data_IF_497740236543
#
_entry.id   IF_497740236543
#
_cell.length_a   1.000
_cell.length_b   1.000
_cell.length_c   1.000
_cell.angle_alpha   90.00
_cell.angle_beta   90.00
_cell.angle_gamma   90.00
#
_symmetry.space_group_name_H-M   'P 1'
#
loop_
_entity.id
_entity.type
_entity.pdbx_description
1 polymer ?
#
# COMPACT_ATOMS: atom_id res chain seq x y z
N UNK A 1 21.87 -1.35 14.89
CA UNK A 1 21.96 -0.61 13.19
C UNK A 1 20.73 -0.72 12.42
N UNK A 2 20.69 0.08 12.03
CA UNK A 2 19.70 0.48 11.06
C UNK A 2 19.82 -0.84 9.85
N UNK A 3 18.59 -0.90 9.79
CA UNK A 3 18.36 -2.27 8.34
C UNK A 3 19.03 -3.71 8.93
N UNK A 4 19.61 -4.09 10.00
CA UNK A 4 19.91 -4.95 10.33
C UNK A 4 18.87 -5.71 11.63
N UNK A 5 18.03 -6.10 11.30
CA UNK A 5 17.17 -7.05 12.22
C UNK A 5 17.70 -8.24 12.63
N UNK A 6 16.34 -9.22 12.98
CA UNK A 6 17.06 -10.39 13.94
C UNK A 6 18.21 -11.46 12.92
N UNK A 7 17.27 -11.72 11.74
CA UNK A 7 17.84 -12.44 11.24
C UNK A 7 19.10 -12.10 10.35
N UNK A 8 19.16 -11.13 9.97
CA UNK A 8 19.97 -10.53 9.61
C UNK A 8 21.45 -10.46 10.48
N UNK A 9 21.56 -9.82 11.80
CA UNK A 9 21.78 -9.99 13.02
C UNK A 9 22.60 -11.56 13.14
N UNK A 10 22.12 -12.55 13.21
CA UNK A 10 22.58 -13.56 13.41
C UNK A 10 22.98 -14.20 12.47
N UNK A 11 22.93 -14.14 11.26
CA UNK A 11 23.48 -14.09 9.70
C UNK A 11 25.17 -14.09 9.98
N UNK A 12 25.80 -12.20 10.07
CA UNK A 12 26.75 -11.45 10.27
C UNK A 12 27.31 -12.10 11.31
N UNK A 13 27.04 -12.39 12.92
CA UNK A 13 27.89 -13.05 14.01
C UNK A 13 27.91 -14.30 13.24
N UNK A 14 27.21 -15.12 12.76
CA UNK A 14 28.32 -16.58 12.01
C UNK A 14 29.51 -16.10 10.92
N UNK A 15 28.98 -14.95 10.17
CA UNK A 15 30.19 -14.46 9.21
C UNK A 15 31.73 -14.00 10.31
N UNK A 16 31.56 -13.99 11.45
CA UNK A 16 32.74 -13.25 12.34
C UNK A 16 32.44 -12.15 12.67
N UNK A 17 31.17 -11.29 12.26
CA UNK A 17 30.72 -9.74 12.44
C UNK A 17 30.11 -9.37 13.68
N UNK A 18 30.15 -8.83 14.76
CA UNK A 18 30.05 -8.88 15.90
C UNK A 18 29.85 -7.21 16.57
N UNK A 19 30.41 -6.29 15.74
CA UNK A 19 29.92 -4.57 15.87
C UNK A 19 29.92 -4.36 14.51
N UNK A 20 29.59 -2.91 14.88
CA UNK A 20 29.18 -2.00 13.08
C UNK A 20 31.15 -1.93 13.27
N UNK A 21 31.83 -1.77 13.54
CA UNK A 21 33.14 -1.44 13.23
C UNK A 21 34.13 -2.36 12.54
N UNK A 22 33.24 -4.09 12.65
CA UNK A 22 33.44 -5.19 12.00
C UNK A 22 33.06 -4.84 10.69
N UNK A 23 32.00 -4.32 10.50
CA UNK A 23 31.19 -4.60 9.45
C UNK A 23 32.02 -3.70 8.53
N UNK A 24 32.03 -2.60 9.06
CA UNK A 24 32.69 -1.22 8.33
C UNK A 24 34.51 -1.53 7.70
N UNK A 25 34.98 -2.58 8.39
CA UNK A 25 36.23 -2.90 7.93
C UNK A 25 36.42 -4.14 7.18
N UNK A 26 34.76 -4.93 6.41
CA UNK A 26 34.63 -5.43 5.94
C UNK A 26 35.09 -4.83 4.09
N UNK A 27 35.41 -5.67 3.17
CA UNK A 27 35.71 -5.14 1.83
C UNK A 27 34.07 -5.33 1.38
N UNK A 28 34.56 -4.22 0.25
CA UNK A 28 33.25 -3.72 -0.54
C UNK A 28 32.18 -5.10 -0.82
N UNK A 29 33.19 -5.64 -1.75
CA UNK A 29 33.21 -6.98 -2.75
C UNK A 29 32.63 -8.04 -1.96
N UNK A 30 32.91 -8.28 -1.01
CA UNK A 30 32.61 -9.06 -0.05
C UNK A 30 30.87 -8.67 0.73
N UNK A 31 31.10 -7.42 1.04
CA UNK A 31 29.76 -7.13 1.36
C UNK A 31 28.58 -6.88 0.42
N UNK A 32 29.17 -6.33 -0.66
CA UNK A 32 28.11 -6.96 -1.75
C UNK A 32 27.96 -7.89 -2.22
N UNK A 33 28.34 -8.83 -1.61
CA UNK A 33 28.13 -10.52 -2.52
C UNK A 33 26.92 -10.93 -1.57
N UNK A 34 27.25 -10.47 0.08
CA UNK A 34 26.79 -11.05 1.09
C UNK A 34 25.38 -10.53 1.52
N UNK A 35 25.56 -9.40 0.89
CA UNK A 35 23.81 -8.26 1.77
C UNK A 35 23.79 -7.30 0.30
N UNK A 36 23.97 -7.20 -1.10
CA UNK A 36 23.68 -6.76 -2.06
C UNK A 36 23.74 -5.14 -1.77
N UNK A 37 23.09 -4.51 -2.26
CA UNK A 37 23.41 -2.71 -2.73
C UNK A 37 22.88 -2.51 -0.80
N UNK A 38 22.04 -3.18 -0.52
CA UNK A 38 21.66 -2.40 1.04
C UNK A 38 22.91 -2.92 1.62
N UNK A 39 23.85 -3.66 1.55
CA UNK A 39 24.76 -3.96 3.00
C UNK A 39 25.75 -2.87 2.20
N UNK A 40 26.00 -2.12 0.93
CA UNK A 40 26.95 -1.48 0.88
C UNK A 40 26.24 0.25 1.73
N UNK A 41 25.03 0.34 0.98
CA UNK A 41 24.71 1.34 2.16
C UNK A 41 24.85 1.71 3.11
N UNK A 42 24.35 0.60 4.14
CA UNK A 42 24.62 0.18 5.08
C UNK A 42 26.23 0.49 5.66
N UNK A 43 27.11 -0.04 4.64
CA UNK A 43 27.83 0.29 5.00
C UNK A 43 28.74 1.68 5.02
N UNK A 44 28.66 1.95 3.93
CA UNK A 44 28.16 4.05 3.73
C UNK A 44 28.04 4.52 5.18
N UNK A 45 26.75 4.95 5.31
CA UNK A 45 26.16 5.45 6.49
C UNK A 45 26.81 4.80 7.69
N UNK A 46 27.50 4.13 8.15
CA UNK A 46 28.32 3.33 9.12
C UNK A 46 29.57 4.25 8.90
N UNK A 47 30.28 4.97 8.23
CA UNK A 47 31.21 5.72 7.87
C UNK A 47 30.92 6.48 7.66
N UNK A 48 30.05 7.41 7.98
CA UNK A 48 29.48 8.52 8.07
C UNK A 48 29.71 8.92 6.47
N UNK A 49 29.17 8.44 5.34
CA UNK A 49 28.82 8.74 4.10
C UNK A 49 27.51 9.06 3.88
N UNK A 50 27.02 10.32 3.61
CA UNK A 50 25.88 10.19 3.20
C UNK A 50 25.32 9.79 1.78
N UNK A 51 24.49 8.37 2.21
CA UNK A 51 24.00 7.98 1.10
C UNK A 51 22.63 8.26 0.23
N UNK A 52 21.70 8.80 1.45
CA UNK A 52 20.48 9.50 0.89
C UNK A 52 20.61 10.45 1.52
N UNK A 53 20.40 11.97 0.80
CA UNK A 53 20.41 12.79 1.25
C UNK A 53 18.91 13.74 1.60
N UNK A 54 18.36 14.42 2.52
CA UNK A 54 17.23 14.63 1.90
C UNK A 54 16.81 15.32 0.68
N UNK A 55 15.91 15.64 0.20
CA UNK A 55 15.58 16.13 -0.79
C UNK A 55 14.56 16.81 -0.62
N UNK A 56 14.24 18.15 -1.19
CA UNK A 56 12.97 19.05 -1.21
C UNK A 56 11.82 18.31 -2.15
N UNK A 57 12.39 17.52 -3.37
CA UNK A 57 11.88 17.50 -4.92
C UNK A 57 10.69 15.72 -3.89
N UNK A 58 9.42 16.13 -4.05
CA UNK A 58 8.75 15.18 -3.91
C UNK A 58 8.56 14.35 -5.12
N UNK A 59 9.57 13.18 -5.20
CA UNK A 59 8.64 12.23 -6.26
C UNK A 59 7.79 11.94 -6.10
N UNK A 60 6.70 11.57 -7.52
CA UNK A 60 5.52 10.65 -7.77
C UNK A 60 5.89 9.36 -7.13
N UNK A 61 5.34 8.94 -5.57
CA UNK A 61 5.08 7.16 -5.95
C UNK A 61 4.93 6.91 -6.19
N UNK A 62 5.49 4.91 -6.49
CA UNK A 62 5.25 4.20 -7.67
C UNK A 62 4.25 3.65 -7.87
N UNK A 63 3.37 3.40 -6.58
CA UNK A 63 2.67 2.50 -6.59
C UNK A 63 1.89 3.37 -4.97
N UNK A 64 0.72 2.95 -5.04
CA UNK A 64 -0.26 3.33 -3.60
C UNK A 64 -0.78 1.97 -3.07
N UNK A 65 -0.10 1.51 -1.68
CA UNK A 65 -0.65 0.25 -0.99
C UNK A 65 -1.85 0.54 0.34
N UNK A 66 -2.39 -0.06 0.83
CA UNK A 66 -3.25 -0.06 1.40
C UNK A 66 -3.90 -1.59 2.21
N UNK A 67 -2.95 -2.15 3.01
CA UNK A 67 -3.68 -2.91 4.09
C UNK A 67 -3.86 -2.83 5.48
N UNK A 68 -4.53 -3.86 5.78
CA UNK A 68 -4.81 -3.74 7.94
C UNK A 68 -4.73 -5.47 7.78
N UNK A 69 -4.13 -5.78 8.84
CA UNK A 69 -4.45 -6.78 9.56
C UNK A 69 -5.65 -6.89 10.49
N UNK A 70 -6.62 -8.23 10.09
CA UNK A 70 -7.92 -8.03 10.91
C UNK A 70 -7.50 -8.01 12.42
N UNK A 71 -8.26 -7.71 13.48
CA UNK A 71 -8.20 -8.18 14.84
C UNK A 71 -8.91 -9.65 15.10
N UNK A 72 -9.90 -10.00 14.59
CA UNK A 72 -9.96 -11.65 13.86
C UNK A 72 -10.33 -11.81 12.88
N UNK A 73 -9.51 -13.22 12.75
CA UNK A 73 -9.41 -13.70 11.23
C UNK A 73 -11.13 -14.27 10.99
N UNK A 74 -10.64 -14.09 9.13
CA UNK A 74 -11.95 -14.62 8.67
C UNK A 74 -11.75 -15.19 7.53
N UNK A 75 -13.28 -16.32 7.31
CA UNK A 75 -13.26 -16.85 6.69
C UNK A 75 -14.53 -16.50 5.59
N UNK A 76 -15.22 -15.17 5.99
CA UNK A 76 -16.23 -14.86 5.17
C UNK A 76 -16.17 -13.95 4.08
N UNK A 77 -15.96 -14.31 2.98
CA UNK A 77 -16.10 -13.66 1.42
C UNK A 77 -16.12 -11.87 1.37
N UNK A 78 -17.43 -11.65 2.40
CA UNK A 78 -18.48 -10.75 2.30
C UNK A 78 -17.67 -9.52 3.23
N UNK A 79 -17.45 -10.09 4.34
CA UNK A 79 -16.50 -9.16 5.07
C UNK A 79 -15.12 -8.63 4.27
N UNK A 80 -13.92 -10.09 3.83
CA UNK A 80 -13.53 -9.26 3.04
C UNK A 80 -13.38 -8.06 2.37
N UNK A 81 -14.61 -8.46 1.27
CA UNK A 81 -15.12 -7.59 0.03
C UNK A 81 -15.30 -5.93 0.73
N UNK A 82 -15.99 -5.99 1.87
CA UNK A 82 -15.89 -5.07 2.61
C UNK A 82 -14.71 -3.97 3.63
N UNK A 83 -14.30 -5.15 3.71
CA UNK A 83 -12.07 -4.15 4.46
C UNK A 83 -11.80 -4.29 2.64
N UNK A 84 -11.88 -4.68 2.22
CA UNK A 84 -11.14 -4.36 0.65
C UNK A 84 -11.52 -3.28 -0.22
N UNK A 85 -13.36 -2.69 0.34
CA UNK A 85 -13.71 -1.58 0.13
C UNK A 85 -13.18 -0.29 0.73
N UNK A 86 -12.69 -0.32 2.40
CA UNK A 86 -12.15 0.79 2.79
C UNK A 86 -10.97 1.33 2.38
N UNK A 87 -10.24 -0.55 1.72
CA UNK A 87 -8.84 -0.02 1.22
C UNK A 87 -8.62 0.60 0.28
N UNK A 88 -9.49 0.54 -0.46
CA UNK A 88 -9.83 1.08 -2.02
C UNK A 88 -10.28 2.33 -1.45
N UNK A 89 -11.17 2.79 -0.88
CA UNK A 89 -11.62 4.44 -0.90
C UNK A 89 -10.21 5.04 -0.35
N UNK A 90 -9.80 4.71 0.70
CA UNK A 90 -8.53 5.29 1.79
C UNK A 90 -7.23 5.62 0.65
N UNK A 91 -7.07 3.97 -0.76
CA UNK A 91 -6.22 4.60 -1.81
C UNK A 91 -6.74 5.54 -2.74
N UNK A 92 -7.98 5.47 -3.73
CA UNK A 92 -8.72 6.41 -4.20
C UNK A 92 -8.45 8.39 -3.50
N UNK A 93 -8.09 8.19 -2.42
CA UNK A 93 -8.44 9.87 -1.83
C UNK A 93 -7.43 9.96 -1.97
N UNK A 94 -5.90 9.04 -1.35
CA UNK A 94 -4.61 9.44 -1.66
C UNK A 94 -4.11 9.58 -3.08
N UNK A 95 -4.52 8.67 -3.64
CA UNK A 95 -4.34 8.99 -5.36
C UNK A 95 -4.85 10.39 -6.15
N UNK A 96 -6.08 11.09 -5.13
CA UNK A 96 -7.10 11.94 -5.69
C UNK A 96 -6.03 13.49 -5.38
N UNK A 97 -5.28 12.55 -3.93
CA UNK A 97 -3.98 13.91 -3.31
C UNK A 97 -2.84 14.57 -4.37
N UNK A 98 -2.82 13.48 -5.34
CA UNK A 98 -1.47 13.47 -5.91
C UNK A 98 -1.58 14.06 -7.39
N UNK A 99 -2.94 14.56 -7.70
CA UNK A 99 -3.73 14.17 -9.02
C UNK A 99 -3.23 12.93 -10.11
N UNK A 100 -3.41 11.93 -9.68
CA UNK A 100 -2.84 11.12 -10.79
C UNK A 100 -4.00 9.93 -10.58
N UNK A 101 -4.24 8.93 -12.29
CA UNK A 101 -5.08 7.82 -12.07
C UNK A 101 -4.15 6.44 -12.25
N UNK A 102 -4.66 5.35 -11.55
CA UNK A 102 -3.74 4.46 -11.98
C UNK A 102 -4.69 3.42 -13.19
N UNK A 103 -3.13 2.54 -13.44
CA UNK A 103 -3.70 1.99 -15.15
C UNK A 103 -3.63 0.21 -14.28
N UNK A 104 -3.19 0.21 -12.92
CA UNK A 104 -2.82 -0.87 -12.81
C UNK A 104 -3.82 -1.58 -11.16
N UNK A 105 -4.24 -2.44 -11.20
CA UNK A 105 -5.15 -3.09 -9.68
C UNK A 105 -4.54 -4.30 -9.33
N UNK A 106 -4.07 -4.06 -8.23
CA UNK A 106 -3.38 -5.42 -7.52
C UNK A 106 -4.49 -5.81 -6.22
N UNK A 107 -4.68 -6.94 -5.90
CA UNK A 107 -5.53 -7.41 -4.94
C UNK A 107 -4.48 -8.23 -4.00
N UNK A 108 -4.08 -8.01 -2.58
CA UNK A 108 -3.21 -8.51 -1.40
C UNK A 108 -4.19 -9.27 -0.77
N UNK A 109 -4.21 -10.74 -0.56
CA UNK A 109 -5.06 -11.94 0.44
C UNK A 109 -3.78 -12.44 1.55
N UNK A 110 -4.00 -12.48 2.33
CA UNK A 110 -3.08 -13.16 3.30
C UNK A 110 -3.64 -14.25 4.36
N UNK A 111 -3.35 -14.85 4.36
CA UNK A 111 -4.11 -16.03 5.17
C UNK A 111 -3.00 -15.87 6.60
N UNK A 112 -4.31 -17.11 7.62
CA UNK A 112 -3.69 -16.93 8.83
C UNK A 112 -2.25 -16.96 9.14
N UNK A 113 -1.87 -18.12 8.32
CA UNK A 113 -0.53 -18.66 7.95
C UNK A 113 0.95 -18.13 7.27
N UNK A 114 0.48 -16.41 7.05
CA UNK A 114 1.31 -15.81 6.42
C UNK A 114 1.45 -15.52 5.19
N UNK A 115 0.82 -16.78 4.36
CA UNK A 115 1.09 -17.41 2.97
C UNK A 115 -0.18 -16.03 2.36
N UNK A 116 1.15 -15.57 1.27
CA UNK A 116 0.61 -14.21 0.08
C UNK A 116 0.08 -14.60 -0.81
N UNK A 117 -1.10 -14.37 -1.12
CA UNK A 117 -1.67 -14.39 -2.51
C UNK A 117 -1.97 -13.39 -3.08
N UNK A 118 -1.79 -13.15 -4.40
CA UNK A 118 -1.43 -11.81 -5.12
C UNK A 118 -2.08 -11.79 -6.35
N UNK A 119 -2.99 -11.14 -7.00
CA UNK A 119 -3.57 -11.19 -8.05
C UNK A 119 -3.64 -9.78 -8.77
N UNK A 120 -3.37 -9.52 -9.99
CA UNK A 120 -3.37 -8.09 -10.58
C UNK A 120 -4.52 -8.15 -11.90
N UNK A 121 -4.99 -6.61 -12.40
CA UNK A 121 -5.25 -6.40 -13.57
C UNK A 121 -4.89 -5.12 -13.60
N UNK A 122 -4.86 -5.13 -15.45
CA UNK A 122 -4.59 -3.84 -16.13
C UNK A 122 -5.61 -3.05 -16.43
N UNK A 123 -5.99 -1.91 -16.41
CA UNK A 123 -7.46 -1.06 -17.17
C UNK A 123 -6.70 -0.69 -18.75
N UNK A 124 -7.76 -0.50 -19.25
CA UNK A 124 -7.68 -0.01 -20.65
C UNK A 124 -7.57 1.53 -20.57
N UNK A 125 -8.60 1.83 -19.52
CA UNK A 125 -8.54 3.33 -19.32
C UNK A 125 -7.86 3.84 -17.63
N UNK A 126 -6.73 4.33 -17.38
CA UNK A 126 -6.44 5.08 -16.18
C UNK A 126 -7.69 5.38 -15.03
N UNK A 127 -7.97 4.97 -14.38
CA UNK A 127 -9.17 5.75 -13.34
C UNK A 127 -8.50 5.93 -11.77
N UNK A 128 -9.42 6.51 -10.91
CA UNK A 128 -8.98 7.05 -10.01
C UNK A 128 -10.39 7.43 -8.90
N UNK A 129 -11.59 6.53 -10.11
CA UNK A 129 -12.90 6.51 -8.75
C UNK A 129 -13.51 5.36 -8.52
N UNK A 130 -13.52 5.09 -7.29
CA UNK A 130 -13.56 4.00 -6.07
C UNK A 130 -14.58 2.91 -6.91
N UNK A 131 -15.45 3.01 -7.31
CA UNK A 131 -16.57 2.18 -8.27
C UNK A 131 -15.80 1.31 -9.82
N UNK A 132 -14.92 2.11 -10.26
CA UNK A 132 -14.53 1.23 -11.17
C UNK A 132 -13.14 0.54 -10.92
N UNK A 133 -12.60 0.93 -9.85
CA UNK A 133 -11.25 0.10 -8.98
C UNK A 133 -11.83 -0.89 -8.71
N UNK A 134 -13.39 -0.77 -7.64
CA UNK A 134 -13.68 -1.62 -7.23
C UNK A 134 -13.92 -3.11 -8.21
N UNK A 135 -15.10 -2.58 -8.77
CA UNK A 135 -15.55 -3.57 -10.11
C UNK A 135 -14.44 -4.20 -10.64
N UNK A 136 -12.88 -3.93 -10.61
CA UNK A 136 -11.96 -4.74 -11.09
C UNK A 136 -11.05 -5.37 -10.13
N UNK A 137 -11.69 -4.92 -8.89
CA UNK A 137 -10.67 -5.59 -7.71
C UNK A 137 -11.30 -6.91 -6.72
N UNK A 138 -12.60 -7.06 -7.14
CA UNK A 138 -13.65 -7.87 -6.56
C UNK A 138 -13.23 -9.06 -7.27
N UNK A 139 -13.69 -9.17 -8.49
CA UNK A 139 -13.60 -10.03 -9.41
C UNK A 139 -11.84 -11.20 -8.75
N UNK A 140 -11.23 -10.29 -8.75
CA UNK A 140 -9.75 -10.80 -8.11
C UNK A 140 -9.76 -11.43 -6.56
N UNK A 141 -10.49 -10.63 -5.86
CA UNK A 141 -10.64 -11.19 -4.67
C UNK A 141 -11.71 -12.58 -4.38
N UNK A 142 -12.72 -12.60 -5.46
CA UNK A 142 -13.28 -13.48 -5.44
C UNK A 142 -12.64 -15.31 -5.88
N UNK A 143 -11.58 -14.68 -6.85
CA UNK A 143 -10.57 -16.45 -7.46
C UNK A 143 -9.80 -16.42 -6.32
N UNK A 144 -9.14 -15.72 -6.04
CA UNK A 144 -8.26 -15.79 -4.74
C UNK A 144 -8.67 -16.27 -3.72
N UNK A 145 -9.84 -16.57 -3.24
CA UNK A 145 -10.71 -16.85 -2.09
C UNK A 145 -10.94 -18.31 -2.63
N UNK A 146 -10.66 -18.97 -1.37
CA UNK A 146 -10.51 -20.48 -0.93
C UNK A 146 -11.77 -20.10 0.12
N UNK A 147 -13.39 -20.76 0.44
CA UNK A 147 -13.79 -20.80 1.67
C UNK A 147 -13.56 -21.58 3.20
N UNK A 148 -12.46 -22.54 3.11
CA UNK A 148 -12.25 -23.44 3.99
C UNK A 148 -10.87 -22.56 4.84
N UNK A 149 -10.11 -21.71 4.13
CA UNK A 149 -8.95 -21.04 4.57
C UNK A 149 -9.40 -19.39 5.17
N UNK A 150 -8.45 -19.59 6.48
CA UNK A 150 -8.65 -18.18 7.34
C UNK A 150 -7.80 -17.53 7.46
N UNK A 151 -8.24 -16.27 6.75
CA UNK A 151 -7.49 -14.71 6.24
C UNK A 151 -7.44 -14.09 7.50
N UNK A 152 -5.84 -13.38 7.31
CA UNK A 152 -6.02 -12.48 8.27
C UNK A 152 -5.52 -11.03 7.80
N UNK A 153 -5.46 -10.61 6.49
CA UNK A 153 -5.47 -9.61 6.14
C UNK A 153 -6.22 -9.63 3.85
N UNK A 154 -6.80 -8.29 3.92
CA UNK A 154 -6.84 -8.34 2.86
C UNK A 154 -6.27 -6.59 2.27
N UNK A 155 -5.66 -6.29 1.09
CA UNK A 155 -5.26 -5.09 0.66
C UNK A 155 -5.13 -4.68 -0.62
N UNK A 156 -5.25 -3.69 -0.93
CA UNK A 156 -5.18 -3.34 -2.49
C UNK A 156 -3.60 -2.71 -2.63
N UNK A 157 -3.27 -2.64 -3.57
CA UNK A 157 -2.29 -2.03 -4.58
C UNK A 157 -2.57 -1.05 -5.93
N UNK A 158 -2.27 -0.20 -5.89
CA UNK A 158 -2.88 0.77 -6.80
C UNK A 158 -0.91 1.13 -7.87
N UNK A 159 -0.97 1.02 -8.94
CA UNK A 159 0.27 0.89 -9.49
C UNK A 159 -0.12 1.78 -11.12
N UNK A 160 1.02 2.03 -11.66
CA UNK A 160 1.08 2.66 -13.33
C UNK A 160 0.59 3.84 -13.17
N UNK A 161 0.61 4.70 -12.46
CA UNK A 161 0.11 6.12 -12.19
C UNK A 161 0.42 7.01 -13.87
N UNK A 162 -0.89 7.60 -13.66
CA UNK A 162 -0.63 8.63 -15.16
C UNK A 162 -1.32 10.18 -14.33
N UNK A 163 -0.98 11.01 -14.92
CA UNK A 163 -1.27 12.80 -14.30
C UNK A 163 -2.51 12.66 -15.20
N UNK A 164 -3.35 13.41 -14.69
CA UNK A 164 -4.31 13.53 -15.08
C UNK A 164 -4.38 14.72 -16.10
N UNK A 165 -3.68 15.72 -16.01
CA UNK A 165 -2.94 16.25 -17.60
C UNK A 165 -2.61 15.69 -18.81
N UNK A 166 -2.07 14.33 -18.17
CA UNK A 166 -1.54 13.89 -19.89
C UNK A 166 -2.55 13.39 -20.25
N UNK A 167 -3.94 13.66 -19.94
CA UNK A 167 -4.98 12.43 -20.03
C UNK A 167 -5.54 12.73 -21.79
N UNK A 168 -4.81 11.86 -22.66
CA UNK A 168 -5.47 12.02 -24.30
C UNK A 168 -7.22 11.65 -24.03
N UNK A 169 -7.44 12.67 -24.49
CA UNK A 169 -9.17 12.72 -24.83
C UNK A 169 -9.66 11.58 -26.04
N UNK A 170 -9.82 10.47 -25.47
CA UNK A 170 -10.14 9.17 -26.61
C UNK A 170 -11.88 9.85 -27.13
N UNK A 171 -11.75 10.21 -28.78
CA UNK A 171 -12.79 10.06 -29.52
C UNK A 171 -14.14 9.19 -28.81
N UNK A 172 -13.89 7.94 -28.18
CA UNK A 172 -14.99 7.17 -27.70
C UNK A 172 -15.23 7.25 -26.50
N UNK A 173 -14.62 8.03 -25.68
CA UNK A 173 -14.75 8.09 -23.96
C UNK A 173 -15.89 9.26 -23.53
N UNK A 174 -16.84 8.31 -22.99
CA UNK A 174 -18.39 9.09 -22.50
C UNK A 174 -17.74 10.01 -21.31
N UNK A 175 -17.43 11.17 -21.89
CA UNK A 175 -16.77 12.90 -21.41
C UNK A 175 -17.82 12.80 -20.19
N UNK A 176 -18.95 13.02 -20.30
CA UNK A 176 -20.41 13.15 -19.49
C UNK A 176 -20.00 12.50 -18.54
N UNK A 177 -19.65 10.84 -18.36
CA UNK A 177 -19.83 9.93 -17.12
C UNK A 177 -18.53 10.17 -16.54
N UNK A 178 -17.38 10.46 -17.09
CA UNK A 178 -16.33 10.87 -16.35
C UNK A 178 -16.01 11.87 -15.58
N UNK A 179 -16.83 13.11 -16.20
CA UNK A 179 -17.10 14.46 -15.41
C UNK A 179 -17.98 14.09 -13.97
N UNK A 180 -19.03 13.84 -14.59
CA UNK A 180 -19.84 13.06 -12.96
C UNK A 180 -18.88 12.41 -12.22
N UNK A 181 -18.63 11.52 -12.45
CA UNK A 181 -17.52 10.55 -11.48
C UNK A 181 -16.31 11.17 -10.70
N UNK A 182 -15.88 12.27 -11.56
CA UNK A 182 -15.20 13.22 -11.03
C UNK A 182 -15.56 14.21 -10.18
N UNK A 183 -16.71 14.68 -10.16
CA UNK A 183 -17.41 15.35 -9.55
C UNK A 183 -18.10 14.67 -8.22
N UNK A 184 -18.12 13.46 -8.61
CA UNK A 184 -19.09 12.62 -7.33
C UNK A 184 -17.35 12.43 -6.21
N UNK A 185 -16.43 12.16 -6.48
CA UNK A 185 -14.90 11.85 -6.15
C UNK A 185 -14.75 12.68 -5.11
N UNK A 186 -14.40 14.56 -6.05
CA UNK A 186 -14.46 15.68 -4.96
C UNK A 186 -15.42 15.72 -3.71
N UNK A 187 -16.65 15.52 -3.82
CA UNK A 187 -17.84 15.53 -3.51
C UNK A 187 -17.79 15.02 -2.19
N UNK A 188 -17.17 13.44 -2.57
CA UNK A 188 -17.03 12.33 -1.30
C UNK A 188 -15.72 13.08 -0.51
N UNK A 189 -14.89 13.78 -1.10
CA UNK A 189 -13.04 14.34 -0.54
C UNK A 189 -13.61 15.47 0.13
N UNK A 190 -14.50 16.15 0.17
CA UNK A 190 -14.54 17.18 0.52
C UNK A 190 -16.10 17.37 1.88
N UNK A 191 -16.39 16.73 1.93
CA UNK A 191 -17.34 15.79 3.09
C UNK A 191 -16.80 15.11 3.81
N UNK A 192 -15.67 14.06 3.74
CA UNK A 192 -14.79 13.68 4.46
C UNK A 192 -13.76 14.90 5.10
N UNK A 193 -13.45 15.84 4.37
CA UNK A 193 -12.87 17.17 4.94
C UNK A 193 -13.42 17.63 6.06
N UNK A 194 -14.66 18.01 5.67
CA UNK A 194 -15.65 18.64 6.56
C UNK A 194 -16.16 17.57 7.82
N UNK A 195 -16.69 16.50 8.11
CA UNK A 195 -17.03 15.85 8.69
C UNK A 195 -16.19 15.04 9.25
N UNK A 196 -15.30 14.20 8.91
CA UNK A 196 -14.48 12.92 8.94
C UNK A 196 -14.38 11.93 8.23
N UNK A 197 -13.15 11.16 8.64
CA UNK A 197 -12.89 10.18 7.29
C UNK A 197 -14.40 9.20 7.74
N UNK A 198 -14.73 7.93 6.67
CA UNK A 198 -15.86 6.95 6.53
C UNK A 198 -16.91 7.33 7.22
N UNK A 199 -17.41 8.48 6.70
CA UNK A 199 -18.88 9.51 6.80
C UNK A 199 -19.70 8.84 5.70
N UNK A 200 -19.18 8.80 4.77
CA UNK A 200 -19.79 7.97 3.60
C UNK A 200 -18.89 6.93 3.67
N UNK A 201 -20.41 5.61 2.95
CA UNK A 201 -19.63 4.81 2.77
C UNK A 201 -20.26 3.84 1.57
N UNK A 202 -19.67 2.92 0.34
CA UNK A 202 -20.34 2.04 -0.51
C UNK A 202 -20.72 1.07 0.33
N UNK A 203 -22.12 0.94 -0.86
CA UNK A 203 -23.07 0.15 0.27
C UNK A 203 -22.75 -1.21 0.57
N UNK A 204 -22.02 -1.70 0.85
CA UNK A 204 -21.77 -2.94 0.76
C UNK A 204 -20.84 -2.95 2.52
N UNK A 205 -20.90 -2.29 3.11
CA UNK A 205 -20.94 -1.94 5.02
C UNK A 205 -21.65 -1.99 5.53
N UNK A 206 -22.41 -3.20 6.17
CA UNK A 206 -23.39 -3.34 6.86
C UNK A 206 -23.29 -4.03 7.54
N UNK A 207 -21.85 -3.80 8.45
CA UNK A 207 -22.26 -3.77 10.24
C UNK A 207 -21.02 -3.05 10.59
N UNK A 208 -21.43 -1.78 11.78
CA UNK A 208 -19.82 -1.11 12.48
C UNK A 208 -19.00 -2.54 12.79
N UNK A 209 -18.13 -2.34 12.61
CA UNK A 209 -17.11 -3.21 12.68
C UNK A 209 -16.74 -2.28 14.34
N UNK A 210 -16.27 -2.79 15.78
CA UNK A 210 -15.90 -2.30 16.51
C UNK A 210 -14.46 -1.55 15.73
N UNK A 211 -13.98 0.27 16.12
CA UNK A 211 -13.07 -0.07 15.98
C UNK A 211 -11.92 0.24 17.37
N UNK A 212 -11.17 -0.76 17.45
CA UNK A 212 -10.33 -0.60 18.60
C UNK A 212 -9.54 0.22 18.09
N UNK A 213 -9.25 1.70 18.46
CA UNK A 213 -8.24 2.41 18.34
C UNK A 213 -6.92 2.05 18.85
N UNK A 214 -6.29 1.72 17.97
CA UNK A 214 -4.87 1.32 18.54
C UNK A 214 -4.09 2.43 19.01
N UNK A 215 -3.33 2.07 20.27
CA UNK A 215 -2.71 2.89 21.14
C UNK A 215 -1.77 3.67 20.16
N UNK A 216 -2.52 5.09 19.60
CA UNK A 216 -1.39 6.06 19.34
C UNK A 216 -1.73 6.45 20.84
N UNK A 217 -0.44 6.70 21.69
CA UNK A 217 -0.41 7.27 22.65
C UNK A 217 -0.32 8.81 21.95
N UNK A 218 -0.86 9.53 23.01
CA UNK A 218 -1.31 11.07 22.41
C UNK A 218 0.12 12.12 22.77
N UNK A 219 0.86 12.71 22.75
CA UNK A 219 2.06 13.04 23.18
C UNK A 219 1.64 14.16 24.32
N UNK A 220 0.61 13.97 24.96
CA UNK A 220 0.77 15.15 26.08
C UNK A 220 0.30 14.52 27.53
N UNK A 221 1.60 13.63 27.66
CA UNK A 221 2.00 13.17 29.09
C UNK A 221 2.99 12.34 29.42
N UNK A 222 4.53 13.59 28.93
CA UNK A 222 5.38 14.16 29.23
C UNK A 222 5.50 15.29 30.00
#
# INVERSE_FOLDING_TARGET
VWGIGRKLGVRLRGLGVRTALDFINKDDKWVKSKFGKNGLTSKAELSGIMVSPISNEVELPKSISDTKSFLEFSSDLQFLKNELSIHIHESCARLRKIDCKCATIGVLLKTKDFRTLYSKVQLDIPTDFEFEISRAAFPLLTEMFISREVYRSVGIVLEDFREKAEEQLTLFSNNEKKEQNEKLGQSLDKLEKKFGRNIVRTGFTNKEVPFKQGFLTSPKDV
#
